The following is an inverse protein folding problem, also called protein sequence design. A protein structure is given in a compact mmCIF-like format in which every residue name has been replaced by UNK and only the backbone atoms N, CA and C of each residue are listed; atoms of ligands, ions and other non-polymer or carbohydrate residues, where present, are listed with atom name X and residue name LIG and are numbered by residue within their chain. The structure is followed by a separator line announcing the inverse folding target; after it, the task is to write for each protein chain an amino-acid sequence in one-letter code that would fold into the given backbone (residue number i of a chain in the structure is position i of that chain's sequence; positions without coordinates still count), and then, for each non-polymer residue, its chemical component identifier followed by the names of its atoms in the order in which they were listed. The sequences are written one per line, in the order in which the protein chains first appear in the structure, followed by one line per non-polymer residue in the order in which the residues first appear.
data_IF_821942185722
#
_entry.id   IF_821942185722
#
_cell.length_a   1.000
_cell.length_b   1.000
_cell.length_c   1.000
_cell.angle_alpha   90.00
_cell.angle_beta   90.00
_cell.angle_gamma   90.00
#
_symmetry.space_group_name_H-M   'P 1'
#
loop_
_entity.id
_entity.type
_entity.pdbx_description
1 polymer ?
#
# COMPACT_ATOMS: atom_id res chain seq x y z
N UNK A 1 -22.47 -1.97 1.02
CA UNK A 1 -21.60 -2.18 0.84
C UNK A 1 -20.91 -3.25 1.74
N UNK A 2 -20.27 -4.24 1.05
CA UNK A 2 -19.96 -5.93 2.44
C UNK A 2 -18.69 -5.16 3.22
N UNK A 3 -18.17 -5.12 4.42
CA UNK A 3 -17.72 -4.02 5.13
C UNK A 3 -16.55 -4.95 5.28
N UNK A 4 -16.38 -6.40 4.88
CA UNK A 4 -15.18 -7.19 4.74
C UNK A 4 -14.10 -7.22 3.58
N UNK A 5 -14.78 -5.97 3.28
CA UNK A 5 -13.29 -6.21 1.94
C UNK A 5 -12.14 -4.78 2.00
N UNK A 6 -12.94 -3.75 2.94
CA UNK A 6 -12.07 -2.28 3.20
C UNK A 6 -11.19 -2.80 3.66
N UNK A 7 -9.88 -2.38 2.98
CA UNK A 7 -8.45 -2.50 3.44
C UNK A 7 -8.30 -1.14 4.29
N UNK A 8 -6.96 -0.96 4.97
CA UNK A 8 -6.75 0.46 5.38
C UNK A 8 -5.60 0.38 5.75
N UNK A 9 -4.84 1.39 4.58
CA UNK A 9 -3.29 1.68 4.68
C UNK A 9 -2.59 2.56 5.46
N UNK A 10 -1.84 3.04 5.90
CA UNK A 10 -1.48 4.14 7.05
C UNK A 10 -0.19 3.95 6.20
N UNK A 11 -0.22 5.72 5.70
CA UNK A 11 1.67 6.53 5.41
C UNK A 11 1.10 7.28 6.50
N UNK A 12 2.67 7.40 7.47
CA UNK A 12 2.56 7.84 8.52
C UNK A 12 3.85 8.49 8.83
N UNK A 13 4.67 9.74 9.17
CA UNK A 13 5.55 10.11 10.01
C UNK A 13 4.94 9.62 10.95
N UNK A 14 6.00 9.25 12.35
CA UNK A 14 5.85 8.43 13.75
C UNK A 14 6.40 10.16 14.71
N UNK A 15 6.18 10.09 15.52
CA UNK A 15 6.35 10.96 16.34
C UNK A 15 6.28 11.07 17.86
N UNK A 16 6.73 11.26 19.14
CA UNK A 16 6.80 11.12 20.19
C UNK A 16 5.77 10.41 21.02
N UNK A 17 4.60 11.17 20.54
CA UNK A 17 2.79 11.01 20.73
C UNK A 17 2.16 11.02 19.50
N UNK A 18 1.33 9.45 19.99
CA UNK A 18 0.17 8.92 18.72
C UNK A 18 -0.07 10.15 18.16
N UNK A 19 -0.44 11.43 19.03
CA UNK A 19 -1.46 12.82 18.64
C UNK A 19 -0.57 13.48 17.73
N UNK A 20 0.04 13.19 17.32
CA UNK A 20 1.51 14.20 16.77
C UNK A 20 1.64 13.56 15.59
N UNK A 21 1.22 12.48 15.05
CA UNK A 21 1.40 11.55 14.06
C UNK A 21 1.08 12.83 12.90
N UNK A 22 1.83 12.67 11.77
CA UNK A 22 1.04 13.05 10.31
C UNK A 22 0.98 12.28 9.51
N UNK A 23 0.11 12.04 8.80
CA UNK A 23 0.04 10.95 7.74
C UNK A 23 -1.35 10.91 7.50
N UNK A 24 -1.81 10.10 6.57
CA UNK A 24 -3.50 9.40 5.98
C UNK A 24 -3.32 8.02 6.30
N UNK A 25 -5.03 8.22 6.69
CA UNK A 25 -5.45 6.40 6.73
C UNK A 25 -5.73 6.63 5.17
N UNK A 26 -5.86 5.46 4.13
CA UNK A 26 -6.48 5.05 2.95
C UNK A 26 -7.21 3.91 3.35
N UNK A 27 -8.80 4.46 3.26
CA UNK A 27 -9.50 3.24 3.21
C UNK A 27 -9.57 2.79 2.14
N UNK A 28 -9.01 1.33 1.55
CA UNK A 28 -9.48 1.04 -0.25
C UNK A 28 -10.11 -0.46 -0.43
N UNK A 29 -10.33 -0.66 -1.52
CA UNK A 29 -10.85 -1.84 -1.42
C UNK A 29 -10.02 -2.51 -2.81
N UNK A 30 -9.81 -3.87 -2.83
CA UNK A 30 -9.15 -4.53 -3.41
C UNK A 30 -10.04 -5.13 -4.50
N UNK A 31 -9.08 -5.37 -5.78
CA UNK A 31 -9.39 -4.75 -7.23
C UNK A 31 -9.16 -6.40 -7.72
N UNK A 32 -7.68 -6.71 -7.39
CA UNK A 32 -7.41 -7.49 -8.58
C UNK A 32 -5.85 -7.79 -7.48
N UNK A 33 -5.82 -9.08 -7.39
CA UNK A 33 -4.32 -9.69 -7.09
C UNK A 33 -3.89 -10.28 -8.20
N UNK A 34 -2.85 -10.23 -8.35
CA UNK A 34 -1.88 -10.96 -8.86
C UNK A 34 -0.28 -11.68 -8.43
N UNK A 35 0.07 -12.59 -8.39
CA UNK A 35 0.83 -13.29 -8.09
C UNK A 35 1.75 -13.77 -9.35
N UNK A 36 1.71 -13.57 -10.20
CA UNK A 36 2.50 -13.86 -11.89
C UNK A 36 1.75 -13.60 -13.04
N UNK A 37 2.87 -12.63 -14.30
CA UNK A 37 2.30 -12.34 -15.28
C UNK A 37 3.10 -10.93 -15.46
N UNK A 38 2.83 -10.59 -16.79
CA UNK A 38 3.43 -8.90 -16.76
C UNK A 38 3.70 -8.26 -16.26
N UNK A 39 2.77 -7.96 -15.30
CA UNK A 39 2.31 -7.15 -14.64
C UNK A 39 3.28 -6.95 -13.10
N UNK A 40 3.68 -8.20 -12.61
CA UNK A 40 4.28 -8.65 -11.86
C UNK A 40 5.86 -8.06 -11.81
N UNK A 41 6.28 -8.89 -13.07
CA UNK A 41 7.14 -8.91 -13.69
C UNK A 41 8.13 -7.52 -13.75
N UNK A 42 6.98 -6.51 -14.75
CA UNK A 42 7.28 -4.85 -14.82
C UNK A 42 7.54 -4.53 -13.29
N UNK A 43 7.04 -4.63 -12.50
CA UNK A 43 7.01 -4.12 -10.99
C UNK A 43 8.30 -4.52 -10.61
N UNK A 44 8.66 -5.50 -10.28
CA UNK A 44 9.75 -6.29 -9.88
C UNK A 44 10.87 -5.51 -10.98
N UNK A 45 11.03 -5.52 -12.09
CA UNK A 45 12.08 -4.75 -13.11
C UNK A 45 12.37 -3.39 -12.56
N UNK A 46 11.02 -2.13 -12.25
CA UNK A 46 10.96 -1.10 -11.43
C UNK A 46 11.85 -1.24 -10.27
N UNK A 47 11.42 -1.85 -9.70
CA UNK A 47 12.01 -2.32 -8.31
C UNK A 47 13.74 -2.17 -8.34
N UNK A 48 13.77 -3.55 -9.30
CA UNK A 48 15.07 -3.37 -8.98
C UNK A 48 16.02 -2.93 -9.79
N UNK A 49 15.37 -1.82 -10.70
CA UNK A 49 16.45 -0.89 -11.46
C UNK A 49 16.54 0.10 -9.93
N UNK A 50 15.73 0.93 -9.40
CA UNK A 50 15.76 1.95 -8.48
C UNK A 50 16.01 1.90 -7.18
N UNK A 51 15.73 0.32 -6.66
CA UNK A 51 16.69 -0.52 -5.35
C UNK A 51 17.31 -1.14 -5.24
N UNK A 52 18.00 -1.99 -6.22
CA UNK A 52 18.76 -2.69 -6.40
C UNK A 52 17.98 -4.51 -6.61
N UNK A 53 18.56 -4.81 -7.23
CA UNK A 53 17.63 -6.58 -7.24
C UNK A 53 16.96 -7.75 -5.89
N UNK A 54 18.01 -6.94 -4.60
CA UNK A 54 18.03 -8.00 -3.46
C UNK A 54 17.24 -7.17 -3.08
N UNK A 55 16.18 -6.25 -2.81
CA UNK A 55 14.66 -5.58 -2.82
C UNK A 55 13.34 -6.11 -3.38
N UNK A 56 13.99 -6.96 -4.56
CA UNK A 56 12.84 -7.77 -5.53
C UNK A 56 12.82 -9.13 -5.23
N UNK A 57 13.44 -9.63 -4.10
CA UNK A 57 12.96 -11.50 -4.27
C UNK A 57 11.99 -11.51 -3.16
N UNK A 58 11.69 -10.82 -2.22
CA UNK A 58 10.43 -10.55 -1.46
C UNK A 58 9.24 -9.83 -2.07
N UNK A 59 9.14 -9.80 -3.36
CA UNK A 59 8.12 -9.20 -4.06
C UNK A 59 7.09 -10.70 -4.97
N UNK A 60 6.13 -11.09 -4.21
CA UNK A 60 5.53 -12.58 -4.24
C UNK A 60 3.83 -11.74 -4.76
N UNK A 61 3.37 -10.87 -5.04
CA UNK A 61 2.29 -10.22 -5.77
C UNK A 61 1.90 -8.91 -5.84
N UNK A 62 1.44 -8.63 -6.51
CA UNK A 62 0.94 -7.58 -7.62
C UNK A 62 -1.11 -7.33 -6.48
N UNK A 63 -1.19 -6.29 -5.61
CA UNK A 63 -2.43 -5.78 -5.03
C UNK A 63 -3.03 -4.69 -5.82
N UNK A 64 -3.94 -4.43 -7.14
CA UNK A 64 -4.40 -3.27 -7.17
C UNK A 64 -5.91 -2.96 -6.61
N UNK A 65 -5.70 -1.68 -6.10
CA UNK A 65 -6.83 -1.17 -4.86
C UNK A 65 -7.31 -0.11 -5.45
N UNK A 66 -8.64 0.15 -5.28
CA UNK A 66 -9.17 1.00 -5.43
C UNK A 66 -9.58 1.73 -3.97
N UNK A 67 -9.18 3.19 -3.89
CA UNK A 67 -9.11 4.40 -2.88
C UNK A 67 -10.83 4.94 -2.94
N UNK A 68 -11.78 3.96 -1.57
CA UNK A 68 -12.51 4.55 -1.06
C UNK A 68 -13.20 5.96 -0.23
N UNK A 69 -11.60 6.09 0.49
CA UNK A 69 -11.55 7.41 1.58
C UNK A 69 -10.51 7.69 1.78
N UNK A 70 -9.84 8.76 1.92
CA UNK A 70 -8.68 9.21 2.77
C UNK A 70 -9.25 9.70 4.03
N UNK A 71 -8.83 9.80 5.51
CA UNK A 71 -8.59 10.67 6.88
C UNK A 71 -7.25 10.89 6.82
N UNK A 72 -7.09 11.92 7.71
CA UNK A 72 -6.16 12.08 8.16
C UNK A 72 -5.49 11.29 9.37
N UNK A 73 -4.02 10.69 10.07
CA UNK A 73 -4.21 9.73 10.77
C UNK A 73 -4.74 10.21 12.55
N UNK A 74 -4.29 11.03 12.51
CA UNK A 74 -4.84 12.36 13.70
C UNK A 74 -6.27 12.65 13.42
N UNK A 75 -7.70 12.48 13.79
CA UNK A 75 -8.89 13.35 13.49
C UNK A 75 -8.95 14.86 14.56
N UNK A 76 -8.37 15.93 13.89
CA UNK A 76 -8.62 16.92 14.85
C UNK A 76 -9.43 18.31 14.76
#
# INVERSE_FOLDING_TARGET
MNPQNLNLFLVYEPAPRARDYKGVRIYAEVTEIFTEGEKLDNIRTQISEKFGKERTVELVATVTCEIKKLRAVVDR
#
